data_IF_645215880258
#
_entry.id   IF_645215880258
#
_cell.length_a   1.000
_cell.length_b   1.000
_cell.length_c   1.000
_cell.angle_alpha   90.00
_cell.angle_beta   90.00
_cell.angle_gamma   90.00
#
_symmetry.space_group_name_H-M   'P 1'
#
loop_
_entity.id
_entity.type
_entity.pdbx_description
1 polymer ?
#
# COMPACT_ATOMS: atom_id res chain seq x y z
N UNK A 1 -30.45 11.99 11.17
CA UNK A 1 -29.60 11.53 10.32
C UNK A 1 -28.31 12.32 10.57
N UNK A 2 -26.98 12.08 10.62
CA UNK A 2 -25.62 12.66 10.92
C UNK A 2 -25.11 13.03 9.65
N UNK A 3 -24.03 13.82 9.21
CA UNK A 3 -23.04 14.07 8.21
C UNK A 3 -22.61 12.60 7.77
N UNK A 4 -22.31 11.69 8.67
CA UNK A 4 -21.57 10.92 8.52
C UNK A 4 -22.11 9.50 8.09
N UNK A 5 -23.20 9.38 8.56
CA UNK A 5 -24.17 8.52 7.88
C UNK A 5 -24.91 8.34 6.95
N UNK A 6 -25.23 9.73 6.01
CA UNK A 6 -25.34 10.74 4.88
C UNK A 6 -24.36 9.77 4.05
N UNK A 7 -22.84 10.41 4.76
CA UNK A 7 -21.99 9.88 3.60
C UNK A 7 -21.56 8.49 3.39
N UNK A 8 -21.80 7.59 4.66
CA UNK A 8 -21.46 6.61 4.23
C UNK A 8 -22.56 5.48 3.82
N UNK A 9 -23.62 6.12 3.50
CA UNK A 9 -25.21 5.35 2.95
C UNK A 9 -25.54 5.90 1.46
N UNK A 10 -24.69 7.01 1.42
CA UNK A 10 -25.04 7.37 -0.31
C UNK A 10 -25.77 8.65 -0.49
N UNK A 11 -26.55 8.98 1.16
CA UNK A 11 -27.88 9.90 0.74
C UNK A 11 -27.37 10.97 0.50
N UNK A 12 -27.69 11.48 -0.90
CA UNK A 12 -26.76 12.89 -1.66
C UNK A 12 -27.49 13.99 -1.48
N UNK A 13 -28.93 14.07 -1.14
CA UNK A 13 -29.75 15.06 -1.36
C UNK A 13 -29.97 15.39 0.32
N UNK A 14 -29.97 14.64 1.11
CA UNK A 14 -29.47 14.79 2.39
C UNK A 14 -28.27 15.44 3.11
N UNK A 15 -26.98 14.88 2.30
CA UNK A 15 -25.66 15.41 2.64
C UNK A 15 -26.03 17.22 2.50
N UNK A 16 -26.56 17.29 1.01
CA UNK A 16 -26.53 18.43 0.41
C UNK A 16 -27.01 19.50 1.33
N UNK A 17 -28.22 19.29 1.98
CA UNK A 17 -29.10 19.89 2.88
C UNK A 17 -28.43 20.27 3.77
N UNK A 18 -27.65 19.21 5.09
CA UNK A 18 -26.82 18.88 5.90
C UNK A 18 -25.95 20.44 6.08
N UNK A 19 -25.34 19.97 4.65
CA UNK A 19 -24.13 20.69 4.16
C UNK A 19 -24.39 22.29 3.79
N UNK A 20 -26.03 22.60 3.73
CA UNK A 20 -26.36 23.89 3.27
C UNK A 20 -26.15 24.78 4.47
N UNK A 21 -27.27 23.75 5.18
CA UNK A 21 -27.91 24.74 6.32
C UNK A 21 -26.67 24.78 7.66
N UNK A 22 -25.35 23.81 7.89
CA UNK A 22 -24.43 24.03 8.44
C UNK A 22 -23.31 23.53 7.73
N UNK A 23 -22.34 24.84 7.15
CA UNK A 23 -21.42 24.24 6.44
C UNK A 23 -20.42 24.07 7.42
N UNK A 24 -20.45 23.90 8.37
CA UNK A 24 -18.75 23.53 9.28
C UNK A 24 -19.26 22.12 9.94
N UNK A 25 -20.54 21.69 9.23
CA UNK A 25 -20.25 20.19 9.80
C UNK A 25 -19.32 19.20 8.79
N UNK A 26 -18.88 19.45 7.76
CA UNK A 26 -18.31 18.98 6.61
C UNK A 26 -16.79 18.77 7.01
N UNK A 27 -15.91 19.49 8.63
CA UNK A 27 -14.63 19.34 8.98
C UNK A 27 -15.33 18.51 10.63
N UNK A 28 -16.67 17.86 11.09
CA UNK A 28 -16.60 17.19 12.00
C UNK A 28 -15.75 16.30 11.96
N UNK A 29 -15.40 15.66 13.03
CA UNK A 29 -14.87 14.17 13.28
C UNK A 29 -15.64 13.38 14.27
N UNK A 30 -16.16 11.75 13.70
CA UNK A 30 -16.71 11.27 14.78
C UNK A 30 -15.56 10.73 15.82
N UNK A 31 -16.17 9.87 16.59
CA UNK A 31 -15.09 9.30 18.11
C UNK A 31 -13.95 8.57 17.32
N UNK A 32 -14.03 8.02 16.34
CA UNK A 32 -12.57 7.43 15.82
C UNK A 32 -11.41 8.36 15.09
N UNK A 33 -12.46 9.75 15.07
CA UNK A 33 -11.23 10.95 14.01
C UNK A 33 -11.96 10.81 12.87
N UNK A 34 -12.80 10.03 12.64
CA UNK A 34 -13.25 10.00 10.71
C UNK A 34 -14.42 11.35 10.80
N UNK A 35 -14.03 11.71 9.04
CA UNK A 35 -14.51 12.68 8.63
C UNK A 35 -15.74 12.06 7.75
N UNK A 36 -16.51 13.03 7.26
CA UNK A 36 -17.10 12.74 6.18
C UNK A 36 -17.16 11.57 4.96
N UNK A 37 -15.69 12.65 4.14
CA UNK A 37 -15.20 12.20 3.07
C UNK A 37 -14.43 10.80 3.67
N UNK A 38 -13.94 10.60 4.64
CA UNK A 38 -13.25 8.97 5.10
C UNK A 38 -14.44 7.89 5.03
N UNK A 39 -15.89 8.40 5.89
CA UNK A 39 -17.03 7.39 5.29
C UNK A 39 -17.46 7.07 3.92
N UNK A 40 -17.49 8.18 3.03
CA UNK A 40 -17.85 7.95 1.45
C UNK A 40 -16.21 7.29 0.86
N UNK A 41 -15.08 7.92 1.46
CA UNK A 41 -14.32 6.74 1.02
C UNK A 41 -13.87 5.25 1.06
N UNK A 42 -14.38 4.60 2.51
CA UNK A 42 -14.48 3.43 2.77
C UNK A 42 -15.78 2.86 2.18
N UNK A 43 -17.25 3.63 1.67
CA UNK A 43 -17.93 2.93 0.94
C UNK A 43 -18.19 2.64 -0.53
N UNK A 44 -16.86 3.54 -0.94
CA UNK A 44 -16.75 3.81 -2.45
C UNK A 44 -18.07 4.91 -3.05
N UNK A 45 -18.63 5.58 -2.03
CA UNK A 45 -19.72 6.70 -2.46
C UNK A 45 -19.42 7.65 -3.18
N UNK A 46 -18.69 7.70 -4.55
CA UNK A 46 -18.28 8.48 -5.00
C UNK A 46 -19.15 9.98 -5.70
N UNK A 47 -20.01 9.80 -5.73
CA UNK A 47 -21.13 11.38 -6.12
C UNK A 47 -20.84 11.68 -4.68
N UNK A 48 -20.90 11.34 -3.18
CA UNK A 48 -20.62 12.13 -2.22
C UNK A 48 -19.28 12.37 -1.73
N UNK A 49 -18.29 11.42 -2.11
CA UNK A 49 -16.97 12.50 -2.12
C UNK A 49 -16.87 13.41 -2.62
N UNK A 50 -17.17 13.33 -4.07
CA UNK A 50 -17.07 14.45 -5.35
C UNK A 50 -17.72 15.88 -4.44
N UNK A 51 -19.04 15.54 -3.93
CA UNK A 51 -19.74 16.80 -3.63
C UNK A 51 -19.15 17.04 -2.12
N UNK A 52 -18.42 16.47 -0.96
CA UNK A 52 -17.38 16.38 -0.24
C UNK A 52 -16.42 17.57 -0.42
N UNK A 53 -15.90 16.68 -1.39
CA UNK A 53 -14.33 17.40 -1.88
C UNK A 53 -14.67 19.13 -2.71
N UNK A 54 -16.09 19.23 -3.17
CA UNK A 54 -15.87 20.50 -4.19
C UNK A 54 -16.91 21.64 -3.66
N UNK A 55 -17.41 20.72 -2.18
CA UNK A 55 -17.81 21.76 -0.67
C UNK A 55 -16.78 22.05 0.05
N UNK A 56 -15.39 21.12 -0.18
CA UNK A 56 -14.75 22.11 0.38
C UNK A 56 -13.82 20.91 2.08
N UNK A 57 -14.42 19.71 1.69
CA UNK A 57 -13.74 18.60 2.80
C UNK A 57 -12.04 18.43 2.60
N UNK A 58 -11.58 19.07 3.32
CA UNK A 58 -10.35 18.62 3.84
C UNK A 58 -9.97 17.47 3.56
N UNK A 59 -8.80 17.50 2.33
CA UNK A 59 -8.33 15.54 1.54
C UNK A 59 -7.29 15.21 2.54
N UNK A 60 -6.44 16.36 3.62
CA UNK A 60 -5.15 15.67 4.25
C UNK A 60 -5.53 15.50 5.80
N UNK A 61 -6.99 15.29 6.26
CA UNK A 61 -7.41 14.79 7.16
C UNK A 61 -7.08 13.44 7.69
N UNK A 62 -6.72 12.84 8.88
CA UNK A 62 -6.14 12.31 9.44
C UNK A 62 -7.30 11.51 10.56
N UNK A 63 -7.57 10.08 10.36
CA UNK A 63 -8.36 9.60 11.66
C UNK A 63 -7.31 9.32 12.74
N UNK A 64 -8.17 8.69 13.98
CA UNK A 64 -7.12 8.15 14.81
C UNK A 64 -5.81 7.47 14.73
N UNK A 65 -5.95 6.69 13.91
CA UNK A 65 -4.83 5.61 13.14
C UNK A 65 -4.25 6.41 12.43
N UNK A 66 -3.78 7.62 11.69
CA UNK A 66 -3.63 8.76 11.36
C UNK A 66 -4.01 8.11 9.44
N UNK A 67 -5.08 7.41 9.49
CA UNK A 67 -5.78 7.19 7.80
C UNK A 67 -5.89 8.65 7.22
N UNK A 68 -5.71 8.70 6.03
CA UNK A 68 -6.73 9.69 4.94
C UNK A 68 -7.07 8.77 4.16
N UNK A 69 -8.01 9.98 3.51
CA UNK A 69 -8.96 9.50 2.70
C UNK A 69 -8.87 9.10 1.65
N UNK A 70 -7.33 9.22 1.43
CA UNK A 70 -6.57 8.43 0.05
C UNK A 70 -6.17 7.15 0.72
N UNK A 71 -5.46 6.91 1.38
CA UNK A 71 -4.68 5.65 2.31
C UNK A 71 -6.43 4.49 2.22
N UNK A 72 -7.27 5.33 2.55
CA UNK A 72 -9.02 4.07 3.31
C UNK A 72 -9.33 3.55 1.72
N UNK A 73 -9.24 4.79 0.56
CA UNK A 73 -9.61 4.52 -0.43
C UNK A 73 -8.45 3.38 -1.28
N UNK A 74 -7.16 3.41 -0.92
CA UNK A 74 -6.16 2.36 -0.91
C UNK A 74 -6.02 1.27 -0.48
N UNK A 75 -6.63 1.12 0.55
CA UNK A 75 -6.58 0.16 1.29
C UNK A 75 -8.14 -0.53 0.41
N UNK A 76 -9.54 -0.06 0.52
CA UNK A 76 -10.67 -0.96 0.25
C UNK A 76 -11.12 -0.85 -1.00
N UNK A 77 -9.80 -0.14 -2.13
CA UNK A 77 -9.87 -0.37 -3.48
C UNK A 77 -11.46 0.65 -4.23
N UNK A 78 -11.45 1.76 -3.49
CA UNK A 78 -12.40 2.36 -4.52
C UNK A 78 -11.70 3.53 -5.52
N UNK A 79 -11.60 3.28 -6.79
CA UNK A 79 -10.82 4.13 -7.90
C UNK A 79 -11.42 5.00 -7.57
N UNK A 80 -12.42 5.43 -8.35
CA UNK A 80 -12.64 6.99 -8.71
C UNK A 80 -12.76 7.63 -7.58
N UNK A 81 -12.63 7.07 -6.14
CA UNK A 81 -12.51 8.04 -5.12
C UNK A 81 -11.10 8.83 -5.13
N UNK A 82 -10.18 7.78 -5.10
CA UNK A 82 -8.73 8.08 -5.53
C UNK A 82 -8.06 8.92 -6.28
N UNK A 83 -8.48 8.08 -7.94
CA UNK A 83 -8.73 9.95 -8.73
C UNK A 83 -9.36 10.85 -8.59
N UNK A 84 -10.53 11.09 -7.99
CA UNK A 84 -10.47 12.81 -7.55
C UNK A 84 -9.47 13.18 -6.45
N UNK A 85 -9.65 12.57 -5.69
CA UNK A 85 -8.57 13.17 -4.58
C UNK A 85 -7.00 13.76 -5.28
N UNK A 86 -6.63 12.42 -6.22
CA UNK A 86 -5.08 13.23 -6.97
C UNK A 86 -5.95 14.37 -8.51
N UNK A 87 -6.77 14.08 -8.69
CA UNK A 87 -7.15 15.80 -9.51
C UNK A 87 -7.38 16.61 -8.38
N UNK A 88 -7.63 15.94 -7.15
CA UNK A 88 -7.85 17.41 -6.29
C UNK A 88 -6.93 18.13 -5.74
N UNK A 89 -5.99 17.28 -5.73
CA UNK A 89 -4.25 17.70 -4.93
C UNK A 89 -3.46 18.33 -6.34
N UNK A 90 -3.49 18.02 -7.42
CA UNK A 90 -2.87 17.99 -8.78
C UNK A 90 -3.88 19.64 -9.12
N UNK A 91 -5.06 19.89 -8.62
CA UNK A 91 -5.54 21.01 -9.06
C UNK A 91 -5.26 22.49 -8.51
N UNK A 92 -5.09 23.62 -9.19
CA UNK A 92 -4.12 24.98 -8.46
C UNK A 92 -5.54 24.96 -6.90
N UNK A 93 -6.96 24.43 -7.01
CA UNK A 93 -7.80 24.79 -6.21
C UNK A 93 -7.45 23.59 -5.11
N UNK A 94 -6.27 23.00 -4.67
CA UNK A 94 -5.78 22.45 -3.86
C UNK A 94 -4.94 23.03 -2.88
N UNK A 95 -5.05 24.36 -2.67
CA UNK A 95 -4.32 24.90 -2.01
C UNK A 95 -5.15 25.78 -1.00
N UNK A 96 -4.50 24.95 0.07
CA UNK A 96 -5.18 25.95 1.30
C UNK A 96 -3.69 26.85 0.84
N UNK A 97 -4.36 28.21 1.44
CA UNK A 97 -3.06 28.95 1.18
C UNK A 97 -2.20 29.40 2.48
N UNK A 98 -0.73 29.40 2.37
CA UNK A 98 0.40 30.33 3.02
C UNK A 98 1.27 29.24 2.41
N UNK A 99 2.49 29.60 1.78
CA UNK A 99 3.58 29.37 1.77
C UNK A 99 4.16 27.77 1.23
N UNK A 100 3.27 27.06 0.21
CA UNK A 100 4.19 25.69 0.37
C UNK A 100 4.12 25.45 -1.78
N UNK A 101 5.20 24.72 -1.79
CA UNK A 101 5.06 24.98 -3.36
C UNK A 101 4.47 23.90 -3.46
N UNK A 102 3.52 23.19 -4.86
CA UNK A 102 3.05 22.52 -4.94
C UNK A 102 3.36 21.06 -5.04
N UNK A 103 4.55 20.85 -5.43
CA UNK A 103 5.33 19.75 -5.34
C UNK A 103 5.41 18.92 -4.65
N UNK A 104 5.80 19.87 -3.25
CA UNK A 104 5.96 19.98 -2.41
C UNK A 104 4.54 18.79 -1.33
N UNK A 105 3.63 19.38 -1.48
CA UNK A 105 2.18 18.81 -0.87
C UNK A 105 2.10 17.71 -1.85
N UNK A 106 1.98 17.68 -2.92
CA UNK A 106 1.89 15.88 -3.63
C UNK A 106 2.70 15.20 -3.26
N UNK A 107 3.84 15.33 -2.61
CA UNK A 107 5.20 14.60 -2.70
C UNK A 107 4.21 13.90 -1.34
N UNK A 108 3.75 14.98 -0.29
CA UNK A 108 3.06 14.61 0.96
C UNK A 108 2.15 13.89 1.14
N UNK A 109 1.56 14.31 0.36
CA UNK A 109 0.19 13.58 0.17
C UNK A 109 0.17 11.97 -0.20
N UNK A 110 0.99 11.74 -0.79
CA UNK A 110 1.05 10.68 -1.75
C UNK A 110 1.79 9.44 -0.70
N UNK A 111 2.84 10.29 0.00
CA UNK A 111 3.78 9.23 0.81
C UNK A 111 3.41 9.47 2.62
N UNK A 112 2.31 10.14 2.46
CA UNK A 112 2.06 10.16 4.12
C UNK A 112 1.76 8.69 4.58
N UNK A 113 2.40 8.28 6.10
CA UNK A 113 2.33 7.52 6.89
C UNK A 113 1.65 7.58 7.29
N UNK A 114 0.45 5.75 7.84
CA UNK A 114 -0.33 6.03 8.93
C UNK A 114 0.52 5.53 10.38
N UNK A 115 -0.18 5.24 11.69
CA UNK A 115 0.62 5.42 12.73
C UNK A 115 1.13 3.86 12.57
N UNK A 116 1.04 3.03 11.72
CA UNK A 116 1.91 1.58 11.18
C UNK A 116 3.31 1.84 10.14
N UNK A 117 2.99 3.21 9.65
CA UNK A 117 3.65 3.36 8.65
C UNK A 117 3.75 3.61 7.44
N UNK A 118 2.63 2.80 7.52
CA UNK A 118 2.07 2.00 6.00
C UNK A 118 1.42 3.67 4.73
N UNK A 119 2.45 3.67 4.20
CA UNK A 119 1.76 4.65 3.20
C UNK A 119 0.64 4.36 2.19
N UNK A 120 0.00 5.07 1.30
CA UNK A 120 -1.12 4.44 0.47
C UNK A 120 -0.75 3.39 -0.36
N UNK A 121 0.73 3.44 -1.35
CA UNK A 121 1.36 2.06 -2.11
C UNK A 121 1.63 1.23 -1.31
N UNK A 122 2.18 0.98 -0.22
CA UNK A 122 1.90 -0.12 0.83
C UNK A 122 0.43 -0.73 0.93
N UNK A 123 -0.20 0.12 1.19
CA UNK A 123 -2.11 0.00 1.69
C UNK A 123 -2.79 -0.79 0.61
N UNK A 124 -2.23 -0.68 -1.09
CA UNK A 124 -2.62 -0.48 -2.32
C UNK A 124 -2.40 -2.08 -2.58
N UNK A 125 -0.67 -2.26 -2.55
CA UNK A 125 0.08 -3.48 -2.64
C UNK A 125 -0.80 -4.98 -1.41
N UNK A 126 -0.94 -4.51 -0.58
CA UNK A 126 -1.24 -5.32 0.35
C UNK A 126 -2.90 -5.53 0.18
N UNK A 127 -3.59 -4.57 -0.12
CA UNK A 127 -5.60 -5.14 -1.07
C UNK A 127 -5.51 -5.69 -2.25
N UNK A 128 -4.22 -5.87 -3.03
CA UNK A 128 -4.16 -6.41 -3.55
C UNK A 128 -4.69 -5.16 -5.35
N UNK A 129 -4.34 -3.90 -4.99
CA UNK A 129 -5.62 -3.33 -6.08
C UNK A 129 -4.18 -2.82 -6.96
N UNK A 130 -4.33 -3.42 -7.95
CA UNK A 130 -3.21 -3.35 -9.03
C UNK A 130 -3.40 -1.49 -9.82
N UNK A 131 -5.09 -1.01 -9.76
CA UNK A 131 -4.74 -0.23 -10.91
C UNK A 131 -4.69 1.29 -10.15
N UNK A 132 -4.20 1.08 -8.68
CA UNK A 132 -3.82 1.97 -7.79
C UNK A 132 -2.36 2.18 -7.67
N UNK A 133 -1.84 0.78 -7.43
CA UNK A 133 -0.28 0.52 -7.69
C UNK A 133 0.36 1.40 -8.82
N UNK A 134 -0.42 1.13 -10.41
CA UNK A 134 0.20 1.78 -11.41
C UNK A 134 -0.26 3.52 -11.42
N UNK A 135 -1.56 3.80 -10.16
CA UNK A 135 -1.83 5.07 -10.22
C UNK A 135 -0.45 6.22 -9.28
N UNK A 136 -0.43 5.62 -8.58
CA UNK A 136 0.58 6.08 -7.58
C UNK A 136 1.92 6.16 -7.79
N UNK A 137 2.36 4.81 -8.56
CA UNK A 137 3.85 5.47 -9.28
C UNK A 137 3.23 6.19 -10.49
N UNK A 138 2.09 6.56 -11.24
CA UNK A 138 2.19 7.46 -12.25
C UNK A 138 2.78 8.88 -11.80
N UNK A 139 1.87 9.34 -9.91
CA UNK A 139 2.11 10.36 -9.26
C UNK A 139 3.60 10.22 -8.79
N UNK A 140 4.18 9.15 -9.01
CA UNK A 140 6.20 9.20 -8.51
C UNK A 140 5.91 9.24 -6.89
N UNK A 141 4.87 8.58 -6.23
CA UNK A 141 4.93 7.60 -4.58
C UNK A 141 6.34 6.94 -4.81
N UNK A 142 6.67 7.22 -3.72
CA UNK A 142 8.16 6.71 -3.38
C UNK A 142 7.78 5.18 -2.94
N UNK A 143 9.01 3.70 -4.04
CA UNK A 143 8.43 2.81 -4.11
C UNK A 143 8.93 2.04 -2.80
N UNK A 144 10.04 2.67 -2.27
CA UNK A 144 10.36 1.40 -1.31
C UNK A 144 10.57 2.23 0.33
N UNK A 145 9.43 3.07 0.25
CA UNK A 145 9.11 3.55 1.91
C UNK A 145 8.41 2.20 2.38
N UNK A 146 9.13 1.98 3.62
CA UNK A 146 8.99 0.81 4.99
C UNK A 146 7.72 1.65 6.02
N UNK A 147 6.85 0.21 5.81
CA UNK A 147 5.67 0.51 7.03
C UNK A 147 7.29 0.14 8.30
N UNK A 148 6.18 0.40 9.78
CA UNK A 148 7.64 0.02 11.29
C UNK A 148 7.91 -1.31 11.22
N UNK A 149 7.29 -2.20 10.49
CA UNK A 149 7.76 -3.83 10.30
C UNK A 149 9.02 -4.15 9.42
N UNK A 150 9.24 -2.79 8.63
CA UNK A 150 10.38 -2.54 7.24
C UNK A 150 9.82 -3.29 5.86
N UNK A 151 8.47 -3.64 6.05
CA UNK A 151 8.10 -3.85 4.82
C UNK A 151 7.78 -3.08 3.57
N UNK A 152 7.98 -2.97 2.38
CA UNK A 152 7.96 -2.20 1.36
C UNK A 152 6.64 -2.47 0.41
N UNK A 153 5.50 -2.18 -0.31
CA UNK A 153 4.81 -2.31 -1.06
C UNK A 153 5.28 -3.56 -2.10
N UNK A 154 6.26 -3.68 -2.41
CA UNK A 154 6.71 -4.80 -3.11
C UNK A 154 7.24 -6.14 -2.20
N UNK A 155 7.42 -5.76 -0.84
CA UNK A 155 6.78 -7.32 0.15
C UNK A 155 5.50 -7.85 0.52
N UNK A 156 4.68 -6.84 0.11
CA UNK A 156 3.68 -7.35 0.26
C UNK A 156 2.92 -8.79 -0.94
N UNK A 157 3.49 -7.32 -1.66
CA UNK A 157 2.99 -8.32 -2.89
C UNK A 157 3.82 -9.32 -3.11
N UNK A 158 5.21 -9.69 -2.79
CA UNK A 158 6.27 -10.91 -2.90
C UNK A 158 5.23 -12.16 -1.89
N UNK A 159 5.22 -11.70 -0.67
CA UNK A 159 4.68 -12.44 0.49
C UNK A 159 3.50 -13.10 -0.29
N UNK A 160 2.21 -11.91 -0.36
CA UNK A 160 0.71 -12.94 -1.31
C UNK A 160 0.54 -13.11 -2.26
N UNK A 161 1.71 -13.47 -3.07
CA UNK A 161 1.70 -13.78 -4.67
C UNK A 161 0.81 -12.91 -5.47
N UNK A 162 0.89 -12.07 -5.27
CA UNK A 162 0.38 -11.13 -6.27
C UNK A 162 1.28 -10.52 -7.24
N UNK A 163 1.63 -11.63 -8.41
CA UNK A 163 2.31 -11.24 -9.46
C UNK A 163 2.62 -9.86 -10.14
N UNK A 164 1.08 -9.72 -10.42
CA UNK A 164 0.93 -8.16 -11.68
C UNK A 164 1.44 -7.15 -11.01
N UNK A 165 0.65 -7.15 -9.27
CA UNK A 165 1.76 -5.85 -8.98
C UNK A 165 3.24 -5.92 -8.70
N UNK A 166 3.87 -7.18 -7.91
CA UNK A 166 5.24 -7.42 -7.81
C UNK A 166 5.59 -6.86 -8.76
N UNK A 167 5.46 -7.22 -10.47
CA UNK A 167 5.97 -7.51 -11.64
C UNK A 167 5.91 -5.67 -12.34
N UNK A 168 4.91 -5.23 -11.33
CA UNK A 168 4.65 -3.54 -11.97
C UNK A 168 5.64 -2.41 -11.04
N UNK A 169 5.70 -2.98 -9.46
CA UNK A 169 6.87 -2.21 -8.71
C UNK A 169 8.23 -2.88 -9.12
N UNK A 170 8.93 -3.93 -9.85
CA UNK A 170 9.76 -4.22 -10.28
C UNK A 170 10.37 -3.30 -11.31
N UNK A 171 9.10 -2.72 -12.33
CA UNK A 171 9.57 -2.42 -13.40
C UNK A 171 9.53 -0.32 -12.99
N UNK A 172 8.83 -0.48 -11.70
CA UNK A 172 9.12 1.08 -11.22
C UNK A 172 10.35 0.97 -10.46
N UNK A 173 11.17 0.40 -10.55
CA UNK A 173 12.50 0.02 -10.03
C UNK A 173 12.61 0.20 -8.19
N UNK A 174 11.06 -0.73 -7.89
CA UNK A 174 11.75 -0.98 -6.92
C UNK A 174 12.99 -1.81 -6.13
N UNK A 175 13.30 -1.64 -5.10
CA UNK A 175 14.80 -2.45 -4.62
C UNK A 175 14.18 -3.56 -3.92
N UNK A 176 14.45 -4.63 -4.79
CA UNK A 176 14.15 -5.84 -4.65
C UNK A 176 15.11 -6.71 -3.14
N UNK A 177 16.31 -5.89 -3.03
CA UNK A 177 17.60 -6.32 -1.80
C UNK A 177 17.12 -6.25 -0.34
N UNK A 178 15.56 -4.47 -0.37
CA UNK A 178 15.35 -4.19 1.15
C UNK A 178 15.01 -5.50 2.06
N UNK A 179 15.23 -5.30 2.82
CA UNK A 179 15.20 -5.94 4.40
C UNK A 179 13.92 -5.49 4.82
N UNK A 180 13.14 -6.42 5.92
CA UNK A 180 12.60 -6.28 6.65
C UNK A 180 12.71 -6.06 7.75
N UNK A 181 12.36 -5.91 9.01
CA UNK A 181 12.64 -5.36 10.58
C UNK A 181 13.56 -6.50 11.02
N UNK A 182 13.21 -7.94 10.35
CA UNK A 182 13.53 -8.96 10.74
C UNK A 182 15.08 -9.81 9.65
N UNK A 183 15.19 -9.41 9.03
CA UNK A 183 16.26 -9.40 7.49
C UNK A 183 16.23 -10.02 6.67
N UNK A 184 14.56 -10.35 6.69
CA UNK A 184 14.00 -10.84 5.21
C UNK A 184 14.23 -9.86 4.02
N UNK A 185 14.17 -10.35 3.16
CA UNK A 185 14.28 -9.63 1.60
C UNK A 185 12.99 -10.43 0.76
N UNK A 186 12.70 -10.08 -0.21
CA UNK A 186 11.43 -10.32 -1.11
C UNK A 186 11.54 -11.53 -1.52
N UNK A 187 13.00 -12.09 -1.84
CA UNK A 187 13.10 -13.64 -2.10
C UNK A 187 12.72 -14.41 -1.41
N UNK A 188 13.39 -14.36 0.19
CA UNK A 188 13.18 -14.94 1.15
C UNK A 188 11.47 -15.08 2.19
N UNK A 189 10.51 -13.87 1.11
CA UNK A 189 9.55 -13.89 1.35
C UNK A 189 8.02 -14.26 0.36
N UNK A 190 9.21 -14.57 -0.85
CA UNK A 190 8.11 -15.55 -1.34
C UNK A 190 8.57 -16.80 -1.55
N UNK A 191 9.70 -16.91 -1.13
CA UNK A 191 10.04 -18.38 -1.37
C UNK A 191 9.53 -18.86 0.40
N UNK A 192 9.34 -18.72 1.47
CA UNK A 192 8.88 -19.16 2.32
C UNK A 192 7.44 -19.04 2.59
N UNK A 193 6.47 -18.75 1.59
CA UNK A 193 5.00 -18.05 1.02
C UNK A 193 4.87 -19.29 0.02
N UNK A 194 5.48 -19.71 -1.10
CA UNK A 194 5.21 -21.04 -2.11
C UNK A 194 5.01 -19.94 -3.02
N UNK A 195 5.57 -18.91 -3.40
CA UNK A 195 4.92 -18.05 -4.24
C UNK A 195 5.83 -17.97 -5.47
N UNK A 196 5.92 -19.26 -6.35
CA UNK A 196 6.77 -19.46 -7.19
C UNK A 196 6.90 -18.45 -8.33
N UNK A 197 5.74 -18.03 -9.06
CA UNK A 197 5.96 -17.08 -10.11
C UNK A 197 6.81 -16.05 -9.84
N UNK A 198 6.46 -15.30 -8.46
CA UNK A 198 7.24 -14.27 -7.52
C UNK A 198 9.26 -14.61 -7.72
N UNK A 199 8.73 -15.78 -7.20
CA UNK A 199 10.44 -16.23 -7.06
C UNK A 199 10.96 -16.26 -8.62
N UNK A 200 10.54 -16.65 -9.34
CA UNK A 200 11.13 -16.82 -10.38
C UNK A 200 10.98 -15.44 -11.36
N UNK A 201 10.40 -14.28 -11.03
CA UNK A 201 10.07 -12.86 -11.57
C UNK A 201 11.28 -12.43 -10.74
N UNK A 202 11.98 -12.39 -9.50
CA UNK A 202 12.85 -12.06 -8.82
C UNK A 202 13.98 -12.65 -9.06
N UNK A 203 14.46 -13.99 -9.43
CA UNK A 203 15.59 -14.23 -9.86
C UNK A 203 16.42 -13.93 -10.90
N UNK A 204 15.18 -13.01 -11.91
CA UNK A 204 15.66 -13.05 -13.44
C UNK A 204 16.11 -11.50 -13.22
N UNK A 205 16.28 -10.95 -12.11
CA UNK A 205 16.71 -9.23 -11.75
C UNK A 205 18.19 -9.59 -11.41
N UNK A 206 19.07 -10.63 -11.53
CA UNK A 206 20.51 -11.14 -11.05
C UNK A 206 21.18 -10.61 -9.94
N UNK A 207 19.92 -11.21 -8.34
CA UNK A 207 20.30 -10.76 -7.40
C UNK A 207 21.39 -11.71 -6.17
N UNK A 208 21.07 -10.98 -4.97
CA UNK A 208 21.40 -11.53 -3.79
C UNK A 208 20.94 -12.68 -3.01
N UNK A 209 20.86 -14.29 -3.66
CA UNK A 209 20.10 -15.58 -3.54
C UNK A 209 20.52 -15.64 -2.45
N UNK A 210 22.03 -15.80 -1.74
CA UNK A 210 22.16 -16.31 -0.52
C UNK A 210 22.27 -15.51 0.79
N UNK A 211 21.45 -14.30 0.87
CA UNK A 211 21.18 -13.38 1.68
C UNK A 211 20.57 -14.37 2.95
N UNK A 212 20.90 -13.53 4.02
CA UNK A 212 20.75 -14.43 5.59
C UNK A 212 19.63 -13.22 6.31
N UNK A 213 18.71 -13.73 6.52
CA UNK A 213 17.78 -12.84 7.77
C UNK A 213 19.01 -13.24 8.84
N UNK A 214 17.48 -12.35 9.59
CA UNK A 214 18.24 -12.42 11.50
C UNK A 214 18.92 -13.39 11.90
N UNK A 215 17.76 -14.60 11.92
CA UNK A 215 18.16 -16.21 12.05
C UNK A 215 19.05 -17.13 11.53
N UNK A 216 19.60 -16.38 10.15
CA UNK A 216 20.59 -16.92 9.37
C UNK A 216 19.72 -17.99 8.30
N UNK A 217 18.72 -17.80 7.97
CA UNK A 217 18.01 -18.54 6.79
C UNK A 217 18.11 -17.63 5.47
N UNK A 218 18.48 -18.66 5.07
CA UNK A 218 18.12 -18.31 3.12
C UNK A 218 16.84 -18.26 2.71
N UNK A 219 16.83 -17.63 1.16
CA UNK A 219 15.26 -18.57 0.68
C UNK A 219 15.13 -19.91 0.24
N UNK A 220 16.17 -20.23 0.14
CA UNK A 220 16.44 -21.81 -0.16
C UNK A 220 16.14 -22.38 1.22
N UNK A 221 16.66 -22.41 2.52
CA UNK A 221 16.27 -22.52 3.42
C UNK A 221 14.89 -22.44 4.01
N UNK A 222 14.24 -21.76 3.67
CA UNK A 222 12.93 -21.35 3.83
C UNK A 222 11.78 -21.72 3.38
N UNK A 223 12.03 -22.28 1.83
CA UNK A 223 11.85 -23.07 0.72
C UNK A 223 11.48 -24.57 1.17
N UNK A 224 12.83 -24.73 1.94
CA UNK A 224 12.89 -25.88 2.54
C UNK A 224 12.19 -26.32 3.50
N UNK A 225 12.28 -25.89 4.46
CA UNK A 225 11.69 -25.58 6.13
C UNK A 225 9.70 -25.61 5.78
N UNK A 226 9.46 -24.84 4.39
CA UNK A 226 8.05 -24.77 4.65
C UNK A 226 7.54 -26.17 3.13
N UNK A 227 8.35 -26.93 2.39
CA UNK A 227 8.37 -28.27 1.78
C UNK A 227 7.54 -27.67 0.67
N UNK A 228 7.70 -26.60 -0.02
CA UNK A 228 8.40 -25.94 -1.57
C UNK A 228 9.02 -26.49 -2.29
N UNK A 229 8.78 -27.96 -2.91
CA UNK A 229 10.39 -28.49 -3.38
C UNK A 229 10.58 -27.87 -5.34
N UNK A 230 9.36 -27.23 -5.47
CA UNK A 230 9.13 -26.23 -7.01
C UNK A 230 10.31 -25.50 -6.92
N UNK A 231 10.30 -24.62 -5.90
CA UNK A 231 11.22 -23.56 -5.45
C UNK A 231 12.05 -23.55 -4.88
N UNK A 232 12.68 -24.86 -4.27
CA UNK A 232 13.94 -25.31 -3.83
C UNK A 232 14.60 -26.00 -5.29
N UNK A 233 13.87 -25.99 -5.95
CA UNK A 233 14.58 -26.92 -7.67
C UNK A 233 14.68 -25.13 -8.46
N UNK A 234 14.37 -24.34 -8.46
CA UNK A 234 14.54 -23.15 -8.97
C UNK A 234 15.55 -22.36 -8.25
N UNK A 235 15.33 -22.42 -6.94
CA UNK A 235 16.83 -21.58 -6.43
C UNK A 235 17.89 -22.19 -6.42
N UNK A 236 17.94 -23.91 -6.42
CA UNK A 236 19.32 -24.42 -6.96
C UNK A 236 20.19 -24.38 -8.39
N UNK A 237 18.94 -24.24 -9.03
CA UNK A 237 19.19 -23.92 -10.68
C UNK A 237 19.69 -22.80 -10.92
N UNK A 238 19.24 -21.70 -10.16
CA UNK A 238 19.99 -20.62 -10.21
C UNK A 238 20.95 -20.50 -8.85
N UNK A 239 21.49 -21.31 -8.64
CA UNK A 239 23.21 -21.26 -7.97
C UNK A 239 22.54 -20.77 -6.43
N UNK A 240 21.54 -21.06 -5.87
CA UNK A 240 21.12 -20.90 -4.21
C UNK A 240 22.50 -22.12 -3.61
N UNK A 241 23.50 -21.65 -3.22
CA UNK A 241 24.12 -22.79 -2.00
C UNK A 241 23.35 -23.40 -0.55
N UNK A 242 24.09 -24.85 -0.59
CA UNK A 242 23.44 -25.46 0.28
C UNK A 242 24.25 -24.56 1.89
N UNK A 243 23.24 -24.60 2.91
CA UNK A 243 23.63 -24.96 4.30
C UNK A 243 23.89 -26.03 5.15
N UNK A 244 24.54 -25.84 5.59
CA UNK A 244 25.16 -27.63 6.43
C UNK A 244 24.07 -27.75 7.35
N UNK A 245 22.69 -27.23 7.60
CA UNK A 245 21.49 -27.30 7.74
C UNK A 245 20.89 -28.17 7.00
N UNK A 246 21.15 -27.75 5.90
CA UNK A 246 20.01 -28.60 5.02
C UNK A 246 20.74 -29.79 4.12
N UNK A 247 21.75 -30.31 4.31
CA UNK A 247 22.25 -31.45 4.14
C UNK A 247 21.79 -32.63 5.24
N UNK A 248 21.73 -32.00 6.99
CA UNK A 248 21.33 -33.18 7.99
C UNK A 248 19.65 -33.39 7.80
N UNK A 249 18.94 -33.05 7.73
CA UNK A 249 17.30 -32.99 7.25
C UNK A 249 17.05 -33.60 5.62
N UNK A 250 18.34 -34.40 4.77
CA UNK A 250 18.14 -35.42 3.71
C UNK A 250 18.47 -36.42 4.40
N UNK A 251 19.37 -36.61 5.43
CA UNK A 251 20.00 -37.93 6.08
C UNK A 251 19.15 -38.52 6.95
N UNK A 252 18.03 -37.71 7.19
CA UNK A 252 17.08 -38.57 8.32
C UNK A 252 15.94 -38.71 7.86
#
# INVERSE_FOLDING_TARGET
MDIFSAAKNGHYDLLQELINTNPSCIKYRDNNGFTALMHASKQGNEKIAKLLIEKGADIYEMDSKGMTALMISCETGQQGIAEMLFERVSSKKGMNLAHENPQTNLKEFINKTNQDGMTPLILASRGCHETYVHLLMDYKADVDLKDNYGYTALMYACQYGYDLIAKSLIRGQADVNVKTAKGKTCLMLASECGRENIVELLLKEKKLIDERDDEGSTALSLAFKHGHTNIVQLLRENGAGENETEKNSRST
#
